data_IF_722408607012
#
_entry.id   IF_722408607012
#
_cell.length_a   1.000
_cell.length_b   1.000
_cell.length_c   1.000
_cell.angle_alpha   90.00
_cell.angle_beta   90.00
_cell.angle_gamma   90.00
#
_symmetry.space_group_name_H-M   'P 1'
#
loop_
_entity.id
_entity.type
_entity.pdbx_description
1 polymer ?
#
# COMPACT_ATOMS: atom_id res chain seq x y z
N UNK A 1 -33.96 1.86 4.86
CA UNK A 1 -33.03 2.69 5.37
C UNK A 1 -31.86 1.40 5.86
N UNK A 2 -30.51 1.09 5.98
CA UNK A 2 -29.37 1.13 6.86
C UNK A 2 -27.88 2.30 6.74
N UNK A 3 -27.89 2.47 7.68
CA UNK A 3 -26.96 3.15 7.43
C UNK A 3 -25.26 2.54 7.14
N UNK A 4 -24.75 2.91 6.33
CA UNK A 4 -23.03 3.02 6.13
C UNK A 4 -22.09 3.41 6.76
N UNK A 5 -22.05 4.78 7.33
CA UNK A 5 -21.14 5.28 8.50
C UNK A 5 -20.34 4.23 8.76
N UNK A 6 -20.65 3.85 9.85
CA UNK A 6 -19.61 2.84 10.39
C UNK A 6 -19.38 1.89 10.06
N UNK A 7 -19.69 1.40 8.91
CA UNK A 7 -18.86 0.38 8.56
C UNK A 7 -17.56 0.61 7.43
N UNK A 8 -17.28 2.26 6.71
CA UNK A 8 -16.30 2.91 6.29
C UNK A 8 -14.91 3.19 7.51
N UNK A 9 -16.08 3.77 8.71
CA UNK A 9 -14.70 3.85 9.70
C UNK A 9 -13.89 2.90 10.61
N UNK A 10 -15.58 1.73 10.62
CA UNK A 10 -14.45 0.38 10.87
C UNK A 10 -13.47 -0.21 9.91
N UNK A 11 -13.98 0.24 8.75
CA UNK A 11 -12.79 -0.40 8.00
C UNK A 11 -11.48 0.56 7.58
N UNK A 12 -11.67 1.72 7.89
CA UNK A 12 -10.55 2.77 7.99
C UNK A 12 -9.86 2.14 8.97
N UNK A 13 -10.03 1.46 10.17
CA UNK A 13 -8.98 1.59 10.95
C UNK A 13 -9.18 0.01 11.15
N UNK A 14 -9.76 -0.88 10.92
CA UNK A 14 -9.13 -2.09 10.44
C UNK A 14 -7.77 -1.99 9.31
N UNK A 15 -8.17 -1.78 8.24
CA UNK A 15 -7.14 -1.60 7.30
C UNK A 15 -5.77 -1.02 7.74
N UNK A 16 -5.82 0.58 8.35
CA UNK A 16 -5.01 0.83 8.65
C UNK A 16 -4.19 0.14 9.91
N UNK A 17 -4.97 -0.36 10.91
CA UNK A 17 -4.28 -1.62 11.26
C UNK A 17 -4.07 -3.23 11.37
N UNK A 18 -4.49 -3.53 10.16
CA UNK A 18 -4.75 -4.86 9.64
C UNK A 18 -3.15 -5.31 9.82
N UNK A 19 -1.91 -4.47 9.38
CA UNK A 19 -0.36 -5.04 9.00
C UNK A 19 0.18 -4.16 9.26
N UNK A 20 0.64 -4.74 10.37
CA UNK A 20 1.99 -4.05 11.01
C UNK A 20 3.37 -4.32 10.31
N UNK A 21 4.31 -3.98 10.69
CA UNK A 21 6.21 -4.01 10.65
C UNK A 21 6.36 -5.56 11.06
N UNK A 22 5.69 -6.33 12.16
CA UNK A 22 5.96 -7.18 12.10
C UNK A 22 5.81 -8.18 11.41
N UNK A 23 4.44 -8.29 11.13
CA UNK A 23 3.78 -9.00 9.68
C UNK A 23 4.72 -9.23 8.57
N UNK A 24 5.86 -8.54 8.66
CA UNK A 24 6.81 -8.86 7.33
C UNK A 24 8.32 -8.75 8.13
N UNK A 25 8.83 -8.77 9.00
CA UNK A 25 9.59 -8.96 9.76
C UNK A 25 10.86 -9.36 9.56
N UNK A 26 12.24 -10.00 9.43
CA UNK A 26 13.09 -10.89 9.24
C UNK A 26 13.78 -11.48 10.54
N UNK A 27 14.02 -12.31 11.17
CA UNK A 27 15.04 -12.07 11.85
C UNK A 27 15.98 -11.69 12.00
N UNK A 28 16.84 -10.91 12.60
CA UNK A 28 18.22 -10.28 12.30
C UNK A 28 19.13 -11.25 13.25
N UNK A 29 19.48 -12.64 12.06
CA UNK A 29 20.89 -13.10 12.64
C UNK A 29 22.10 -12.19 13.11
N UNK A 30 22.90 -12.72 14.42
CA UNK A 30 23.58 -11.75 15.04
C UNK A 30 24.68 -12.98 15.34
N UNK A 31 25.57 -12.44 16.09
CA UNK A 31 26.83 -12.97 16.32
C UNK A 31 27.67 -12.59 17.58
N UNK A 32 28.33 -12.73 18.67
CA UNK A 32 28.71 -12.46 20.12
C UNK A 32 29.92 -11.19 19.28
N UNK A 33 30.08 -10.28 20.37
CA UNK A 33 30.71 -9.24 19.80
C UNK A 33 32.94 -9.92 19.86
N UNK A 34 33.06 -10.78 20.78
CA UNK A 34 33.96 -11.32 20.39
C UNK A 34 34.41 -12.85 19.34
N UNK A 35 33.26 -12.78 18.05
CA UNK A 35 33.15 -13.48 17.51
C UNK A 35 34.22 -13.51 16.53
N UNK A 36 35.18 -14.02 15.82
CA UNK A 36 36.41 -13.48 14.93
C UNK A 36 35.33 -13.26 13.23
N UNK A 37 36.01 -12.39 13.00
CA UNK A 37 34.93 -11.66 11.49
C UNK A 37 35.29 -12.40 10.43
N UNK A 38 36.40 -13.46 10.05
CA UNK A 38 36.49 -14.43 9.48
C UNK A 38 35.35 -15.47 9.38
N UNK A 39 35.21 -16.23 10.41
CA UNK A 39 33.77 -16.87 10.81
C UNK A 39 32.82 -16.67 10.01
N UNK A 40 32.53 -15.32 11.01
CA UNK A 40 31.26 -14.51 10.31
C UNK A 40 30.84 -14.04 8.75
N UNK A 41 32.16 -13.77 8.33
CA UNK A 41 32.28 -13.27 6.33
C UNK A 41 32.25 -15.05 6.32
N UNK A 42 32.78 -16.07 6.49
CA UNK A 42 32.13 -17.43 5.71
C UNK A 42 31.35 -18.03 5.61
N UNK A 43 30.19 -17.98 6.89
CA UNK A 43 28.91 -18.21 7.73
C UNK A 43 27.67 -17.25 6.55
N UNK A 44 28.67 -16.13 6.61
CA UNK A 44 27.63 -14.89 5.89
C UNK A 44 27.19 -14.98 4.85
N UNK A 45 28.33 -15.62 3.79
CA UNK A 45 28.87 -15.87 2.38
C UNK A 45 27.75 -16.88 1.59
N UNK A 46 27.70 -17.64 2.92
CA UNK A 46 27.04 -19.12 2.59
C UNK A 46 25.10 -18.73 2.24
N UNK A 47 24.97 -17.66 3.44
CA UNK A 47 23.56 -16.99 3.12
C UNK A 47 23.23 -15.74 2.86
N UNK A 48 23.73 -15.07 1.98
CA UNK A 48 23.22 -14.10 1.18
C UNK A 48 23.06 -12.79 2.22
N UNK A 49 23.46 -13.03 3.42
CA UNK A 49 23.24 -11.88 4.57
C UNK A 49 24.10 -10.27 3.92
N UNK A 50 23.36 -9.25 4.02
CA UNK A 50 24.15 -7.78 4.12
C UNK A 50 24.77 -7.79 4.95
N UNK A 51 23.76 -7.43 6.56
CA UNK A 51 24.12 -7.55 7.63
C UNK A 51 23.73 -8.35 8.74
N UNK A 52 24.41 -8.12 10.07
CA UNK A 52 24.09 -8.73 10.84
C UNK A 52 23.78 -7.98 12.33
N UNK A 53 23.28 -8.72 13.03
CA UNK A 53 23.71 -8.14 14.96
C UNK A 53 24.63 -8.32 15.56
N UNK A 54 24.84 -7.62 16.14
CA UNK A 54 26.11 -7.74 17.20
C UNK A 54 25.62 -7.74 18.52
N UNK A 55 26.07 -9.29 19.49
CA UNK A 55 25.26 -8.97 20.42
C UNK A 55 26.31 -9.06 21.51
N UNK A 56 25.99 -8.32 22.75
CA UNK A 56 26.59 -7.96 24.38
C UNK A 56 25.59 -8.68 25.31
N UNK A 57 26.50 -9.39 26.19
CA UNK A 57 25.59 -9.97 27.45
C UNK A 57 24.36 -10.88 26.70
N UNK A 58 24.13 -11.26 25.86
CA UNK A 58 23.16 -11.95 25.23
C UNK A 58 22.08 -10.71 24.27
N UNK A 59 22.77 -9.63 23.78
CA UNK A 59 21.82 -8.99 23.75
C UNK A 59 21.92 -8.24 22.28
N UNK A 60 21.71 -7.77 21.00
CA UNK A 60 21.92 -7.10 19.98
C UNK A 60 21.84 -5.85 20.00
N UNK A 61 23.24 -4.83 20.45
CA UNK A 61 23.77 -3.49 20.79
C UNK A 61 24.09 -3.29 19.65
N UNK A 62 24.35 -3.55 18.25
CA UNK A 62 24.88 -2.93 17.07
C UNK A 62 24.84 -3.91 15.90
N UNK A 63 25.40 -3.42 14.78
CA UNK A 63 25.02 -4.39 13.71
C UNK A 63 26.44 -3.88 12.95
N UNK A 64 26.45 -5.08 11.78
CA UNK A 64 27.76 -5.35 11.19
C UNK A 64 27.14 -5.03 9.54
N UNK A 65 27.55 -4.63 8.59
CA UNK A 65 27.98 -4.10 7.32
C UNK A 65 28.98 -5.41 6.62
N UNK A 66 28.46 -6.57 6.29
CA UNK A 66 29.63 -7.73 5.81
C UNK A 66 30.13 -7.08 4.71
N UNK A 67 29.91 -6.21 4.12
CA UNK A 67 30.80 -5.74 3.05
C UNK A 67 32.43 -5.13 3.44
N UNK A 68 31.48 -4.16 4.98
CA UNK A 68 32.72 -3.54 5.10
C UNK A 68 33.15 -3.93 6.69
N UNK A 69 33.05 -4.96 6.70
CA UNK A 69 34.01 -6.23 7.98
C UNK A 69 35.30 -6.06 7.71
N UNK A 70 36.38 -5.70 8.57
CA UNK A 70 37.79 -6.00 8.46
C UNK A 70 37.71 -6.83 9.23
N UNK A 71 39.49 -7.49 9.52
CA UNK A 71 40.05 -8.73 9.99
C UNK A 71 40.10 -8.19 11.82
N UNK A 72 39.44 -9.38 12.24
CA UNK A 72 39.52 -8.95 13.89
C UNK A 72 38.62 -9.80 14.80
N UNK A 73 37.44 -8.86 15.46
CA UNK A 73 36.61 -9.41 16.27
C UNK A 73 35.44 -8.53 15.99
N UNK A 74 34.49 -9.11 15.63
CA UNK A 74 33.37 -8.58 15.26
C UNK A 74 32.68 -6.88 16.09
N UNK A 75 33.19 -6.92 17.55
CA UNK A 75 33.10 -5.73 18.40
C UNK A 75 33.12 -4.59 18.04
N UNK A 76 34.90 -4.81 16.91
CA UNK A 76 35.62 -3.72 16.82
C UNK A 76 35.37 -2.94 15.85
N UNK A 77 34.22 -3.87 14.48
CA UNK A 77 33.98 -3.66 13.52
C UNK A 77 32.43 -2.75 13.61
N UNK A 78 31.67 -3.00 14.57
CA UNK A 78 30.47 -2.84 15.65
C UNK A 78 29.90 -1.61 15.12
N UNK A 79 29.20 -0.93 14.33
CA UNK A 79 28.36 0.38 13.84
C UNK A 79 27.36 0.05 15.14
N UNK A 80 26.95 1.17 15.86
CA UNK A 80 25.70 1.74 16.85
C UNK A 80 24.40 1.67 15.70
N UNK A 81 22.72 1.33 16.23
CA UNK A 81 21.92 1.84 15.30
C UNK A 81 21.40 3.31 15.60
N UNK A 82 21.42 3.84 14.48
CA UNK A 82 20.89 5.23 14.56
C UNK A 82 19.66 5.20 14.88
N UNK A 83 18.15 6.09 15.15
CA UNK A 83 17.33 6.44 15.68
C UNK A 83 16.87 6.18 14.26
N UNK A 84 17.15 6.75 13.01
CA UNK A 84 16.70 6.88 12.02
C UNK A 84 16.40 5.54 11.32
N UNK A 85 17.29 4.75 11.60
CA UNK A 85 17.18 3.26 11.28
C UNK A 85 16.22 2.20 12.12
N UNK A 86 16.07 2.72 13.12
CA UNK A 86 15.15 1.55 14.06
C UNK A 86 13.34 2.18 13.83
N UNK A 87 12.34 0.94 13.87
CA UNK A 87 11.21 0.93 13.59
C UNK A 87 10.57 0.07 14.73
N UNK A 88 9.58 0.61 15.27
CA UNK A 88 8.49 -0.34 15.76
C UNK A 88 8.17 -1.23 14.79
N UNK A 89 7.95 -2.61 15.79
CA UNK A 89 7.47 -3.52 15.16
C UNK A 89 6.07 -3.70 14.64
N UNK A 90 5.42 -2.73 15.94
CA UNK A 90 3.75 -2.56 15.86
C UNK A 90 3.65 -1.09 14.94
N UNK A 91 4.62 -0.62 14.07
CA UNK A 91 4.27 0.82 13.34
C UNK A 91 3.20 -0.07 11.97
N UNK A 92 2.72 0.78 11.48
CA UNK A 92 1.44 0.45 10.27
C UNK A 92 2.43 0.60 9.12
N UNK A 93 2.23 -0.47 7.94
CA UNK A 93 3.18 -0.97 6.56
C UNK A 93 3.35 0.78 6.54
N UNK A 94 2.40 1.79 6.48
CA UNK A 94 2.43 3.16 5.34
C UNK A 94 3.57 3.71 6.49
N UNK A 95 3.31 3.49 7.00
CA UNK A 95 4.68 4.24 8.13
C UNK A 95 6.54 4.08 7.09
N UNK A 96 6.51 2.33 7.68
CA UNK A 96 7.63 1.89 7.28
C UNK A 96 8.08 1.95 5.68
N UNK A 97 6.88 1.96 4.17
CA UNK A 97 7.23 2.01 3.27
C UNK A 97 7.59 3.87 3.35
N UNK A 98 6.69 4.84 4.02
CA UNK A 98 7.59 5.59 4.26
C UNK A 98 8.88 5.73 4.46
N UNK A 99 9.80 5.71 5.40
CA UNK A 99 10.89 5.43 5.81
C UNK A 99 11.85 4.63 4.91
N UNK A 100 11.27 3.72 4.53
CA UNK A 100 12.21 2.91 3.40
C UNK A 100 12.59 3.76 2.16
N UNK A 101 11.30 4.95 1.77
CA UNK A 101 12.25 5.81 0.49
C UNK A 101 13.80 6.32 0.92
N UNK A 102 14.19 6.42 1.69
CA UNK A 102 15.37 7.29 2.17
C UNK A 102 16.22 6.56 3.31
N UNK A 103 15.75 5.51 3.60
CA UNK A 103 16.31 3.93 4.26
C UNK A 103 16.68 2.68 3.26
N UNK A 104 17.65 2.10 3.16
CA UNK A 104 17.85 0.53 2.19
C UNK A 104 16.92 -0.48 3.01
N UNK A 105 17.31 -0.25 4.69
CA UNK A 105 16.45 -1.10 5.78
C UNK A 105 16.56 -0.55 6.69
N UNK A 106 15.62 -1.34 7.74
CA UNK A 106 15.50 -0.80 9.28
C UNK A 106 15.55 -1.56 10.02
N UNK A 107 15.75 -1.19 11.06
CA UNK A 107 16.08 -2.18 12.49
C UNK A 107 14.63 -2.20 13.47
N UNK A 108 14.14 -3.85 13.18
CA UNK A 108 12.91 -4.02 13.70
C UNK A 108 12.94 -3.69 15.40
N UNK A 109 12.56 -3.24 16.31
CA UNK A 109 12.45 -3.03 17.60
C UNK A 109 11.04 -3.62 18.63
N UNK A 110 10.95 -4.21 19.28
CA UNK A 110 10.32 -5.32 20.28
C UNK A 110 10.47 -4.64 21.44
N UNK A 111 9.57 -4.28 22.51
CA UNK A 111 9.48 -3.32 23.99
C UNK A 111 11.35 -3.18 23.90
N UNK A 112 11.51 -2.71 23.19
CA UNK A 112 12.98 -1.65 23.52
C UNK A 112 14.02 -2.50 22.89
N UNK A 113 14.03 -3.77 22.64
CA UNK A 113 15.15 -4.91 22.31
C UNK A 113 15.27 -4.68 20.58
N UNK A 114 15.78 -4.67 19.73
CA UNK A 114 16.21 -4.79 18.18
C UNK A 114 16.29 -6.61 18.27
N UNK A 115 15.84 -6.87 17.09
CA UNK A 115 15.69 -8.17 16.82
C UNK A 115 15.56 -8.74 15.55
N UNK A 116 15.00 -7.58 14.96
CA UNK A 116 14.32 -7.62 13.65
C UNK A 116 15.69 -7.13 12.52
N UNK A 117 14.80 -7.50 11.02
CA UNK A 117 15.41 -6.30 10.16
C UNK A 117 13.83 -6.51 8.59
N UNK A 118 14.00 -5.49 7.94
CA UNK A 118 12.62 -5.09 7.19
C UNK A 118 13.41 -4.58 6.16
N UNK A 119 13.82 -5.06 4.88
CA UNK A 119 13.83 -3.64 3.82
C UNK A 119 12.58 -3.71 2.97
N UNK A 120 12.97 -3.14 1.52
CA UNK A 120 12.11 -2.69 0.28
C UNK A 120 11.56 -4.54 -0.22
N UNK A 121 12.57 -5.76 -0.15
CA UNK A 121 12.33 -6.57 -0.71
C UNK A 121 11.34 -7.53 0.10
N UNK A 122 11.35 -6.97 1.20
CA UNK A 122 9.94 -7.86 2.20
C UNK A 122 8.60 -7.30 1.60
N UNK A 123 8.87 -5.82 1.21
CA UNK A 123 7.42 -5.90 0.61
C UNK A 123 6.49 -6.64 0.01
N UNK A 124 7.32 -7.63 -1.16
CA UNK A 124 6.76 -8.56 -1.67
C UNK A 124 5.68 -9.54 -1.07
N UNK A 125 5.99 -9.39 0.12
CA UNK A 125 5.53 -10.89 1.26
C UNK A 125 4.06 -10.46 1.03
N UNK A 126 3.19 -11.52 1.60
CA UNK A 126 1.82 -11.80 1.57
C UNK A 126 0.91 -10.18 2.07
N UNK A 127 1.45 -10.20 3.26
CA UNK A 127 0.77 -8.86 3.88
C UNK A 127 0.57 -7.68 3.40
N UNK A 128 1.91 -7.55 3.08
CA UNK A 128 1.56 -5.89 1.92
C UNK A 128 1.03 -5.88 0.54
N UNK A 129 0.57 -7.26 0.11
CA UNK A 129 0.36 -7.51 -1.42
C UNK A 129 -1.20 -7.56 -1.00
N UNK A 130 -1.44 -7.49 0.06
CA UNK A 130 -3.22 -7.92 0.71
C UNK A 130 -3.49 -6.57 1.23
N UNK A 131 -2.68 -5.70 1.86
CA UNK A 131 -2.81 -4.39 2.21
C UNK A 131 -3.00 -3.57 0.99
N UNK A 132 -1.67 -3.88 0.33
CA UNK A 132 -2.25 -2.87 -1.25
C UNK A 132 -3.01 -2.95 -2.42
N UNK A 133 -3.32 -4.31 -2.74
CA UNK A 133 -4.88 -4.67 -2.64
C UNK A 133 -6.15 -4.40 -2.45
N UNK A 134 -5.99 -4.60 -1.37
CA UNK A 134 -7.16 -4.01 -0.37
C UNK A 134 -7.32 -1.90 -0.56
N UNK A 135 -5.98 -1.67 -0.81
CA UNK A 135 -5.68 0.11 -0.63
C UNK A 135 -6.80 0.29 -2.53
N UNK A 136 -6.10 -0.24 -3.37
CA UNK A 136 -6.69 -0.26 -4.71
C UNK A 136 -7.93 -0.70 -4.79
N UNK A 137 -8.31 -1.54 -4.54
CA UNK A 137 -9.79 -2.19 -4.17
C UNK A 137 -11.08 -0.21 -3.45
N UNK A 138 -10.19 -0.30 -2.20
CA UNK A 138 -11.27 0.91 -1.95
C UNK A 138 -10.72 2.20 -2.78
N UNK A 139 -10.25 2.39 -3.69
CA UNK A 139 -9.90 3.75 -4.30
C UNK A 139 -10.62 3.52 -5.48
N UNK A 140 -10.94 2.16 -6.43
CA UNK A 140 -11.84 1.22 -6.82
C UNK A 140 -13.56 1.96 -6.63
N UNK A 141 -14.03 1.37 -5.20
CA UNK A 141 -15.08 1.42 -4.78
C UNK A 141 -15.36 3.08 -5.01
N UNK A 142 -14.65 3.57 -4.33
CA UNK A 142 -14.74 5.49 -4.24
C UNK A 142 -15.19 5.82 -5.42
N UNK A 143 -14.16 5.24 -6.48
CA UNK A 143 -14.97 5.96 -7.79
C UNK A 143 -16.05 5.40 -8.22
N UNK A 144 -16.79 4.46 -7.86
CA UNK A 144 -17.77 3.82 -8.19
C UNK A 144 -19.37 4.80 -8.04
N UNK A 145 -19.04 4.72 -6.06
CA UNK A 145 -19.80 5.59 -5.55
C UNK A 145 -19.85 7.07 -6.46
N UNK A 146 -18.16 7.83 -6.38
CA UNK A 146 -18.31 8.91 -7.31
C UNK A 146 -19.31 9.19 -8.45
N UNK A 147 -19.22 8.60 -9.11
CA UNK A 147 -19.78 8.40 -10.85
C UNK A 147 -21.38 7.88 -10.58
N UNK A 148 -21.99 7.00 -9.44
CA UNK A 148 -23.08 6.58 -8.88
C UNK A 148 -23.80 8.20 -8.70
N UNK A 149 -23.49 8.91 -8.21
CA UNK A 149 -24.00 10.07 -7.07
C UNK A 149 -23.85 11.36 -8.33
N UNK A 150 -22.64 11.92 -9.03
CA UNK A 150 -23.14 12.65 -9.76
C UNK A 150 -22.78 12.80 -11.32
N UNK A 151 -22.95 11.32 -11.56
CA UNK A 151 -23.51 11.10 -12.93
C UNK A 151 -24.71 10.12 -13.36
N UNK A 152 -25.67 10.55 -13.95
CA UNK A 152 -26.66 9.96 -14.57
C UNK A 152 -25.92 8.81 -15.64
N UNK A 153 -26.52 7.47 -15.77
CA UNK A 153 -25.99 6.74 -16.83
C UNK A 153 -25.65 6.97 -17.89
N UNK A 154 -26.21 7.40 -18.52
CA UNK A 154 -26.49 8.19 -20.24
C UNK A 154 -24.75 8.76 -20.65
N UNK A 155 -24.45 9.62 -19.18
CA UNK A 155 -23.87 10.90 -19.37
C UNK A 155 -21.97 10.27 -18.77
N UNK A 156 -22.13 9.06 -17.99
CA UNK A 156 -20.61 8.40 -17.93
C UNK A 156 -20.66 7.43 -18.98
N UNK A 157 -21.47 6.97 -19.84
CA UNK A 157 -21.21 5.93 -20.91
C UNK A 157 -20.63 6.89 -21.77
N UNK A 158 -21.06 7.91 -22.41
CA UNK A 158 -20.21 9.19 -23.28
C UNK A 158 -18.85 8.99 -23.09
N UNK A 159 -18.08 8.94 -21.87
CA UNK A 159 -16.55 9.04 -21.48
C UNK A 159 -16.34 7.89 -22.17
N UNK A 160 -16.61 7.06 -22.64
CA UNK A 160 -16.19 5.52 -22.91
C UNK A 160 -16.30 4.98 -24.42
N UNK A 161 -15.79 4.00 -24.61
CA UNK A 161 -16.20 3.62 -26.07
C UNK A 161 -16.56 3.03 -26.42
N UNK A 162 -17.78 2.65 -27.49
CA UNK A 162 -18.45 1.46 -27.86
C UNK A 162 -18.16 0.24 -27.26
N UNK A 163 -16.68 0.42 -27.66
CA UNK A 163 -16.30 -1.06 -27.56
C UNK A 163 -16.55 -1.60 -25.91
N UNK A 164 -15.89 -0.53 -25.04
CA UNK A 164 -15.71 -0.73 -23.58
C UNK A 164 -17.52 -1.02 -23.11
N UNK A 165 -18.09 -0.36 -23.81
CA UNK A 165 -19.37 -0.45 -23.15
C UNK A 165 -20.26 -1.91 -23.34
N UNK A 166 -19.85 -2.17 -24.48
CA UNK A 166 -20.02 -3.69 -25.66
C UNK A 166 -19.86 -4.84 -24.16
N UNK A 167 -18.74 -4.43 -23.85
CA UNK A 167 -17.87 -5.38 -22.79
C UNK A 167 -18.54 -5.95 -21.50
N UNK A 168 -18.83 -4.30 -21.28
CA UNK A 168 -19.74 -4.02 -19.83
C UNK A 168 -20.66 -4.95 -20.08
N UNK A 169 -21.66 -4.67 -20.84
CA UNK A 169 -22.99 -5.03 -21.20
C UNK A 169 -22.72 -6.60 -21.32
N UNK A 170 -21.96 -7.19 -22.15
CA UNK A 170 -21.76 -8.25 -22.27
C UNK A 170 -21.21 -9.35 -20.81
N UNK A 171 -20.98 -8.84 -19.61
CA UNK A 171 -20.88 -9.20 -18.25
C UNK A 171 -21.35 -9.16 -18.19
N UNK A 172 -22.58 -7.63 -17.97
CA UNK A 172 -24.14 -7.72 -17.41
C UNK A 172 -24.57 -8.88 -17.76
N UNK A 173 -24.86 -9.32 -18.70
CA UNK A 173 -25.69 -10.32 -19.70
C UNK A 173 -25.39 -11.85 -19.00
N UNK A 174 -23.96 -12.28 -18.21
CA UNK A 174 -23.40 -13.05 -17.92
C UNK A 174 -23.75 -13.12 -16.46
N UNK A 175 -23.77 -12.41 -15.43
CA UNK A 175 -24.05 -11.83 -14.18
C UNK A 175 -25.41 -12.33 -14.12
N UNK A 176 -26.67 -11.61 -14.90
CA UNK A 176 -28.22 -11.89 -14.89
C UNK A 176 -27.86 -12.98 -15.19
N UNK A 177 -27.41 -14.11 -16.01
CA UNK A 177 -27.69 -15.61 -16.40
C UNK A 177 -27.27 -16.14 -15.14
N UNK A 178 -26.21 -16.10 -14.26
CA UNK A 178 -26.44 -16.66 -12.99
C UNK A 178 -27.02 -15.53 -11.67
N UNK A 179 -28.48 -14.64 -12.56
CA UNK A 179 -28.91 -14.61 -11.04
C UNK A 179 -28.60 -13.38 -10.42
N UNK A 180 -27.58 -12.72 -10.56
CA UNK A 180 -26.18 -12.09 -9.64
C UNK A 180 -27.00 -10.23 -10.45
N UNK A 181 -27.67 -9.61 -9.20
CA UNK A 181 -28.24 -8.53 -9.92
C UNK A 181 -26.98 -7.46 -9.43
N UNK A 182 -26.85 -7.10 -10.31
CA UNK A 182 -25.56 -5.91 -10.06
C UNK A 182 -25.62 -4.55 -11.42
N UNK A 183 -24.96 -3.29 -11.07
CA UNK A 183 -25.41 -2.40 -11.78
C UNK A 183 -24.61 -2.77 -13.26
N UNK A 184 -24.67 -2.08 -13.85
CA UNK A 184 -23.60 -2.30 -15.61
C UNK A 184 -22.51 -1.09 -15.30
N UNK A 185 -22.41 -0.39 -13.96
CA UNK A 185 -21.22 0.04 -13.85
C UNK A 185 -20.14 -0.47 -12.73
N UNK A 186 -21.09 -1.77 -12.42
CA UNK A 186 -20.13 -2.95 -11.39
C UNK A 186 -19.31 -3.64 -12.34
N UNK A 187 -19.80 -3.90 -14.04
CA UNK A 187 -19.00 -4.66 -14.98
C UNK A 187 -17.83 -3.84 -15.64
N UNK A 188 -18.16 -2.20 -15.13
CA UNK A 188 -16.66 -1.69 -15.57
C UNK A 188 -15.36 -1.89 -14.58
N UNK A 189 -14.27 -2.09 -15.53
CA UNK A 189 -12.90 -2.40 -14.79
C UNK A 189 -12.67 -0.68 -14.19
N UNK A 190 -11.66 -0.46 -13.37
CA UNK A 190 -11.05 0.16 -12.32
C UNK A 190 -10.47 1.73 -13.52
N UNK A 191 -9.92 1.28 -14.65
CA UNK A 191 -9.89 1.64 -15.75
C UNK A 191 -10.22 2.40 -16.54
N UNK A 192 -11.48 2.06 -16.72
CA UNK A 192 -12.71 2.21 -17.28
C UNK A 192 -13.54 3.88 -16.21
N UNK A 193 -13.47 3.14 -15.14
CA UNK A 193 -14.04 4.20 -13.87
C UNK A 193 -13.17 5.34 -13.66
N UNK A 194 -11.77 5.32 -13.78
CA UNK A 194 -11.10 6.17 -14.06
C UNK A 194 -10.80 7.55 -15.11
N UNK A 195 -10.76 6.74 -16.44
CA UNK A 195 -12.09 7.16 -17.35
C UNK A 195 -12.70 8.32 -17.47
N UNK A 196 -13.80 7.70 -16.75
CA UNK A 196 -15.15 8.38 -16.67
C UNK A 196 -15.03 9.65 -15.92
N UNK A 197 -14.17 9.65 -14.82
CA UNK A 197 -13.26 10.99 -14.07
C UNK A 197 -12.40 11.56 -14.49
N UNK A 198 -12.14 10.79 -15.57
CA UNK A 198 -10.94 11.66 -16.11
C UNK A 198 -11.60 12.85 -17.28
N UNK A 199 -12.65 12.30 -17.88
CA UNK A 199 -13.34 13.30 -18.89
C UNK A 199 -15.04 13.55 -18.61
N UNK A 200 -15.21 14.01 -17.21
CA UNK A 200 -15.97 14.46 -16.45
C UNK A 200 -15.48 15.38 -15.76
N UNK A 201 -16.14 16.72 -16.34
CA UNK A 201 -15.06 18.08 -15.55
C UNK A 201 -15.47 18.10 -13.85
N UNK A 202 -17.10 17.56 -14.12
CA UNK A 202 -17.90 18.06 -12.58
C UNK A 202 -17.13 16.84 -11.21
N UNK A 203 -16.90 15.57 -12.41
CA UNK A 203 -16.04 14.33 -10.86
C UNK A 203 -14.58 15.04 -10.64
N UNK A 204 -13.93 15.76 -11.81
CA UNK A 204 -12.47 15.85 -11.93
C UNK A 204 -12.37 17.01 -10.67
N UNK A 205 -13.52 17.98 -10.25
CA UNK A 205 -13.49 19.26 -9.87
C UNK A 205 -13.32 18.42 -8.33
N UNK A 206 -14.09 17.41 -8.12
CA UNK A 206 -14.26 17.26 -6.97
C UNK A 206 -12.96 16.22 -6.50
N UNK A 207 -12.15 15.55 -7.39
CA UNK A 207 -10.93 15.18 -6.94
C UNK A 207 -9.76 16.21 -6.89
N UNK A 208 -8.63 15.78 -6.08
CA UNK A 208 -7.31 16.72 -6.19
C UNK A 208 -6.81 16.81 -7.56
N UNK A 209 -7.02 16.05 -8.72
CA UNK A 209 -6.40 16.09 -10.13
C UNK A 209 -6.89 17.35 -10.41
N UNK A 210 -5.45 17.97 -10.93
CA UNK A 210 -5.41 19.34 -11.60
C UNK A 210 -5.74 19.54 -12.98
N UNK A 211 -4.99 17.89 -13.73
CA UNK A 211 -5.56 17.73 -15.36
C UNK A 211 -6.52 16.32 -15.56
N UNK A 212 -6.76 16.37 -16.57
CA UNK A 212 -7.06 14.89 -17.18
C UNK A 212 -5.81 13.95 -17.20
N UNK A 213 -4.78 14.29 -17.72
CA UNK A 213 -3.82 14.08 -17.89
C UNK A 213 -2.85 12.82 -16.44
N UNK A 214 -3.08 14.28 -15.64
CA UNK A 214 -3.05 13.33 -13.91
C UNK A 214 -3.64 12.26 -14.03
N UNK A 215 -4.79 12.34 -14.49
CA UNK A 215 -5.77 11.41 -14.30
C UNK A 215 -5.67 10.04 -14.45
N UNK A 216 -5.23 10.09 -16.10
CA UNK A 216 -4.91 9.28 -17.02
C UNK A 216 -3.67 8.46 -16.36
N UNK A 217 -2.06 9.40 -16.17
CA UNK A 217 -1.28 8.65 -15.49
C UNK A 217 -1.64 8.03 -14.11
N UNK A 218 -2.17 8.60 -13.36
CA UNK A 218 -2.43 7.22 -11.63
C UNK A 218 -3.05 6.23 -12.43
N UNK A 219 -4.09 6.48 -13.40
CA UNK A 219 -4.96 4.88 -13.93
C UNK A 219 -3.85 3.99 -14.23
N UNK A 220 -3.09 4.39 -15.09
CA UNK A 220 -1.73 3.29 -15.93
C UNK A 220 -1.04 2.97 -14.49
N UNK A 221 -1.03 3.68 -13.49
CA UNK A 221 -0.36 3.21 -12.34
C UNK A 221 -0.97 2.36 -11.56
N UNK A 222 -2.01 2.38 -11.23
CA UNK A 222 -3.33 1.96 -10.19
C UNK A 222 -3.23 0.35 -10.93
N UNK A 223 -3.36 0.28 -12.23
CA UNK A 223 -3.81 -0.85 -13.36
C UNK A 223 -2.41 -1.85 -13.55
N UNK A 224 -1.33 -1.03 -13.64
CA UNK A 224 -0.46 -1.79 -13.60
C UNK A 224 0.03 -2.43 -11.73
N UNK A 225 -0.23 -1.79 -10.84
CA UNK A 225 -0.01 -2.27 -9.84
C UNK A 225 -1.02 -3.16 -9.66
N UNK A 226 -2.21 -3.15 -9.77
CA UNK A 226 -3.31 -3.89 -9.63
C UNK A 226 -3.24 -5.41 -10.58
N UNK A 227 -2.77 -5.98 -11.54
CA UNK A 227 -2.50 -6.90 -12.42
C UNK A 227 -0.88 -6.97 -11.85
N UNK A 228 0.19 -6.59 -11.19
CA UNK A 228 0.90 -7.38 -10.37
C UNK A 228 1.01 -7.70 -9.46
N UNK A 229 -0.13 -7.07 -8.57
CA UNK A 229 -0.85 -7.87 -7.29
C UNK A 229 -1.11 -9.48 -7.45
N UNK A 230 -2.22 -9.27 -8.67
CA UNK A 230 -2.69 -10.33 -9.61
C UNK A 230 -2.53 -11.43 -9.93
N UNK A 231 -1.07 -10.99 -10.21
CA UNK A 231 -0.45 -12.01 -11.27
C UNK A 231 0.85 -12.24 -10.23
N UNK A 232 1.24 -11.90 -8.88
CA UNK A 232 2.15 -12.15 -8.10
C UNK A 232 3.05 -12.18 -8.28
N UNK A 233 3.47 -10.97 -9.38
CA UNK A 233 4.71 -10.45 -9.64
C UNK A 233 5.39 -9.60 -8.75
N UNK A 234 6.98 -9.06 -9.08
CA UNK A 234 7.18 -8.26 -7.81
C UNK A 234 7.25 -7.08 -8.20
N UNK A 235 6.05 -6.28 -7.07
CA UNK A 235 6.01 -4.71 -7.18
C UNK A 235 6.76 -4.03 -6.66
N UNK A 236 8.32 -4.06 -6.20
CA UNK A 236 9.05 -3.33 -5.30
C UNK A 236 9.82 -2.50 -6.43
N UNK A 237 9.79 -3.50 -7.67
CA UNK A 237 10.95 -2.89 -8.39
C UNK A 237 9.96 -2.01 -9.46
N UNK A 238 9.07 -2.36 -9.73
CA UNK A 238 8.16 -1.90 -10.93
C UNK A 238 7.26 -0.68 -10.26
N UNK A 239 6.77 -0.83 -9.39
CA UNK A 239 5.39 0.04 -8.68
C UNK A 239 5.90 0.89 -7.57
N UNK A 240 7.22 0.91 -7.18
CA UNK A 240 7.46 1.80 -6.01
C UNK A 240 7.34 2.91 -5.47
N UNK A 241 6.97 3.81 -6.73
CA UNK A 241 6.40 5.14 -6.62
C UNK A 241 4.87 5.20 -6.27
N UNK A 242 4.47 4.28 -7.26
CA UNK A 242 2.84 4.26 -6.84
C UNK A 242 2.75 3.57 -5.53
N UNK A 243 3.60 2.71 -4.52
CA UNK A 243 3.51 1.97 -3.43
C UNK A 243 3.52 3.41 -2.53
N UNK A 244 4.15 4.74 -2.67
CA UNK A 244 5.15 5.62 -1.76
C UNK A 244 3.48 6.78 -2.03
N UNK A 245 3.35 6.25 -3.15
CA UNK A 245 2.22 7.58 -3.35
C UNK A 245 0.95 7.42 -2.86
N UNK A 246 0.63 5.95 -2.57
CA UNK A 246 -0.46 5.02 -2.29
C UNK A 246 -0.58 5.45 -0.40
N UNK A 247 0.71 4.97 0.07
CA UNK A 247 1.39 5.44 1.19
C UNK A 247 1.02 6.71 2.32
N UNK A 248 1.43 7.79 1.63
CA UNK A 248 1.67 9.37 1.45
C UNK A 248 -0.13 9.60 1.40
N UNK A 249 -1.26 9.18 1.02
CA UNK A 249 -2.33 9.69 0.68
C UNK A 249 -3.27 8.46 1.20
N UNK A 250 -2.82 8.15 1.90
CA UNK A 250 -4.04 7.28 2.84
C UNK A 250 -4.90 7.47 3.20
N UNK A 251 -4.94 8.40 4.15
CA UNK A 251 -6.36 9.60 4.67
C UNK A 251 -7.23 10.13 3.92
N UNK A 252 -6.33 10.81 2.65
CA UNK A 252 -6.89 10.85 1.29
C UNK A 252 -7.93 10.29 0.98
N UNK A 253 -7.22 9.09 0.40
CA UNK A 253 -7.63 8.20 -0.04
C UNK A 253 -9.17 7.65 0.57
N UNK A 254 -9.22 7.83 1.85
CA UNK A 254 -10.46 7.52 3.22
C UNK A 254 -11.40 8.75 3.62
N UNK A 255 -10.89 9.75 4.26
CA UNK A 255 -11.33 10.63 5.03
C UNK A 255 -12.19 11.71 4.08
N UNK A 256 -12.38 11.90 2.21
CA UNK A 256 -13.25 12.25 1.78
C UNK A 256 -14.53 11.88 1.71
N UNK A 257 -14.70 10.90 2.01
CA UNK A 257 -16.40 10.29 2.57
C UNK A 257 -17.44 11.14 3.72
N UNK A 258 -16.66 11.91 4.34
CA UNK A 258 -17.13 12.82 5.31
C UNK A 258 -17.39 14.38 5.10
N UNK A 259 -16.88 14.93 3.98
CA UNK A 259 -17.22 16.02 3.45
C UNK A 259 -18.63 15.61 2.50
N UNK A 260 -18.85 14.52 1.73
CA UNK A 260 -19.93 13.92 1.24
C UNK A 260 -21.12 13.59 1.53
N UNK A 261 -20.95 13.82 3.33
CA UNK A 261 -22.01 13.26 3.90
C UNK A 261 -22.73 14.81 4.53
N UNK A 262 -22.15 15.52 4.77
CA UNK A 262 -22.44 16.67 5.50
C UNK A 262 -23.01 17.24 4.31
N UNK A 263 -23.29 17.47 3.22
CA UNK A 263 -24.12 17.94 1.73
C UNK A 263 -25.54 17.18 2.07
N UNK A 264 -25.41 16.03 2.04
CA UNK A 264 -26.98 15.30 2.66
C UNK A 264 -27.73 15.77 3.09
N UNK A 265 -27.05 16.82 4.44
CA UNK A 265 -28.07 17.63 5.75
C UNK A 265 -27.98 18.81 5.42
N UNK A 266 -27.45 19.39 4.45
CA UNK A 266 -27.26 21.12 4.14
C UNK A 266 -28.29 21.07 3.33
N UNK A 267 -28.80 20.35 2.15
CA UNK A 267 -29.70 20.41 0.86
C UNK A 267 -31.17 20.13 1.54
N UNK A 268 -31.26 19.23 2.23
CA UNK A 268 -32.73 19.45 3.18
C UNK A 268 -33.44 19.83 3.77
N UNK A 269 -32.62 21.25 4.57
CA UNK A 269 -33.00 22.18 4.72
C UNK A 269 -33.64 23.19 4.69
N UNK A 270 -33.67 22.92 3.29
CA UNK A 270 -33.94 24.63 2.64
C UNK A 270 -35.59 24.56 1.91
N UNK A 271 -36.58 23.52 2.15
CA UNK A 271 -37.68 23.37 1.74
C UNK A 271 -38.51 22.94 2.84
N UNK A 272 -39.16 23.81 3.73
CA UNK A 272 -39.82 23.97 4.98
C UNK A 272 -40.58 25.49 5.28
#
# INVERSE_FOLDING_TARGET
MPHYPSAVHSLRRVFMQAFVVHDITEPLVSFDDFAPTDKVKELMGAGNYEVVGIRRAGRIEGYLDVAEIESGVCGDCMKPFEHAQVILNTEPLPELVRRLRDQRRLFVSTFGRIGGIVSRSDLDKPPVRMWLFGMVTLIEMRFTRLIERYCSEDEWKTCLSAGRIEKADQLLRERDRRNQNVALLDCLQLSDKLQIVARNKALQELTRFQSRRQVEQMAKKLEKLRNNLAHCQTIVTDDWETILALSENLDNVLDRTHADEADRNGIARDES
#
